data_IF_299576976575
#
_entry.id   IF_299576976575
#
_cell.length_a   1.000
_cell.length_b   1.000
_cell.length_c   1.000
_cell.angle_alpha   90.00
_cell.angle_beta   90.00
_cell.angle_gamma   90.00
#
_symmetry.space_group_name_H-M   'P 1'
#
loop_
_entity.id
_entity.type
_entity.pdbx_description
1 polymer ?
#
# COMPACT_ATOMS: atom_id res chain seq x y z
N UNK A 1 -4.08 15.91 0.93
CA UNK A 1 -5.14 14.94 0.67
C UNK A 1 -5.22 14.11 -0.33
N UNK A 2 -6.34 12.53 0.21
CA UNK A 2 -6.28 11.68 -0.64
C UNK A 2 -7.35 12.08 -1.83
N UNK A 3 -7.63 11.57 -2.35
CA UNK A 3 -8.72 11.70 -3.92
C UNK A 3 -9.63 10.88 -2.38
N UNK A 4 -10.90 11.54 -3.31
CA UNK A 4 -12.51 10.68 -2.56
C UNK A 4 -12.22 9.61 -3.03
N UNK A 5 -12.97 8.31 -2.31
CA UNK A 5 -12.97 7.45 -2.61
C UNK A 5 -13.70 7.11 -3.32
N UNK A 6 -14.18 6.23 -4.52
CA UNK A 6 -14.86 6.11 -5.16
C UNK A 6 -16.54 4.97 -4.59
N UNK A 7 -17.39 5.39 -5.29
CA UNK A 7 -18.91 4.25 -4.91
C UNK A 7 -18.39 3.04 -4.19
N UNK A 8 -18.34 2.93 -2.94
CA UNK A 8 -18.25 1.75 -2.27
C UNK A 8 -19.45 1.10 -2.02
N UNK A 9 -19.97 -0.10 -2.84
CA UNK A 9 -21.17 -1.17 -2.46
C UNK A 9 -21.39 -1.10 -0.92
N UNK A 10 -22.87 -0.84 -0.84
CA UNK A 10 -23.62 -0.28 0.16
C UNK A 10 -23.18 -0.90 1.49
N UNK A 11 -23.63 -2.54 1.19
CA UNK A 11 -22.59 -3.58 2.64
C UNK A 11 -21.20 -3.36 2.84
N UNK A 12 -20.45 -3.43 1.95
CA UNK A 12 -18.88 -2.87 2.33
C UNK A 12 -18.68 -1.85 3.28
N UNK A 13 -19.50 -0.35 2.99
CA UNK A 13 -19.41 1.24 3.37
C UNK A 13 -20.20 0.58 4.49
N UNK A 14 -21.07 -0.37 5.16
CA UNK A 14 -21.53 -0.39 6.38
C UNK A 14 -20.75 -1.23 7.14
N UNK A 15 -19.89 -2.00 6.82
CA UNK A 15 -18.79 -2.51 7.07
C UNK A 15 -17.49 -1.61 7.78
N UNK A 16 -17.20 -1.55 6.49
CA UNK A 16 -16.18 -0.39 6.74
C UNK A 16 -16.23 0.12 8.00
N UNK A 17 -17.48 1.04 8.00
CA UNK A 17 -17.82 2.24 9.25
C UNK A 17 -17.81 1.88 10.56
N UNK A 18 -18.63 0.38 10.72
CA UNK A 18 -18.62 -0.77 11.84
C UNK A 18 -17.05 -0.85 12.15
N UNK A 19 -16.07 -1.38 11.72
CA UNK A 19 -15.16 -1.28 11.68
C UNK A 19 -13.97 -0.44 12.19
N UNK A 20 -14.37 1.27 11.59
CA UNK A 20 -13.55 2.07 12.45
C UNK A 20 -13.93 2.35 13.31
N UNK A 21 -15.54 2.30 13.61
CA UNK A 21 -15.90 2.48 15.15
C UNK A 21 -15.24 1.46 16.11
N UNK A 22 -15.28 0.36 16.16
CA UNK A 22 -15.19 -0.53 17.03
C UNK A 22 -13.03 -1.06 16.98
N UNK A 23 -12.44 -0.03 16.22
CA UNK A 23 -10.82 -0.22 16.35
C UNK A 23 -9.97 0.69 16.87
N UNK A 24 -9.50 1.32 17.48
CA UNK A 24 -8.66 2.11 17.75
C UNK A 24 -7.26 2.18 16.59
N UNK A 25 -7.54 3.11 15.55
CA UNK A 25 -6.67 3.39 14.60
C UNK A 25 -5.49 3.81 15.18
N UNK A 26 -5.36 4.65 15.72
CA UNK A 26 -4.12 5.42 16.38
C UNK A 26 -3.35 4.17 16.96
N UNK A 27 -3.83 3.23 17.96
CA UNK A 27 -3.31 2.13 18.69
C UNK A 27 -2.64 1.25 17.29
N UNK A 28 -3.41 1.06 16.14
CA UNK A 28 -3.60 0.13 15.42
C UNK A 28 -2.07 0.49 14.38
N UNK A 29 -2.05 1.51 14.33
CA UNK A 29 -0.98 2.37 13.44
C UNK A 29 0.84 2.37 14.52
N UNK A 30 -0.05 2.88 15.89
CA UNK A 30 1.41 2.34 16.63
C UNK A 30 2.11 1.07 16.69
N UNK A 31 1.13 0.07 16.90
CA UNK A 31 1.75 -1.17 16.73
C UNK A 31 1.92 -1.85 15.28
N UNK A 32 2.40 -1.13 14.36
CA UNK A 32 3.00 -1.52 12.87
C UNK A 32 4.50 -1.70 13.63
N UNK A 33 4.72 -3.22 13.40
CA UNK A 33 5.80 -3.43 13.13
C UNK A 33 6.85 -4.07 11.87
N UNK A 34 7.17 -3.99 11.64
CA UNK A 34 8.09 -4.46 10.08
C UNK A 34 9.92 -4.42 10.43
N UNK A 35 10.39 -5.24 10.65
CA UNK A 35 12.01 -5.19 11.13
C UNK A 35 12.67 -3.91 11.41
N UNK A 36 13.07 -3.25 11.46
CA UNK A 36 13.70 -1.92 11.49
C UNK A 36 12.45 -0.53 11.19
N UNK A 37 11.26 -1.05 10.80
CA UNK A 37 9.98 0.42 10.84
C UNK A 37 8.95 0.09 12.24
N UNK A 38 9.17 0.78 13.41
CA UNK A 38 8.24 0.82 14.35
C UNK A 38 8.07 1.99 14.37
N UNK A 39 7.04 2.80 14.96
CA UNK A 39 6.42 3.75 15.82
C UNK A 39 7.62 4.37 16.46
N UNK A 40 7.97 3.72 18.03
CA UNK A 40 9.61 4.03 18.56
C UNK A 40 10.81 4.47 17.90
N UNK A 41 10.86 3.99 16.77
CA UNK A 41 12.48 4.44 16.08
C UNK A 41 11.62 5.49 14.98
N UNK A 42 10.49 6.03 14.49
CA UNK A 42 10.00 6.66 13.41
C UNK A 42 10.46 6.29 12.44
N UNK A 43 9.76 4.77 12.11
CA UNK A 43 9.65 4.14 10.07
C UNK A 43 10.44 4.38 9.91
N UNK A 44 12.25 4.17 10.14
CA UNK A 44 13.09 4.91 9.13
C UNK A 44 13.21 4.51 7.77
N UNK A 45 13.43 3.33 7.29
CA UNK A 45 13.21 2.42 6.56
C UNK A 45 11.81 2.84 5.42
N UNK A 46 10.84 2.85 6.40
CA UNK A 46 9.75 3.95 5.23
C UNK A 46 9.98 4.86 4.52
N UNK A 47 10.59 5.42 5.50
CA UNK A 47 11.26 7.49 5.75
C UNK A 47 11.84 7.26 4.52
N UNK A 48 13.09 6.86 4.57
CA UNK A 48 14.00 6.63 3.10
C UNK A 48 13.24 6.31 1.95
N UNK A 49 12.67 4.99 1.70
CA UNK A 49 12.49 4.83 0.56
C UNK A 49 11.28 5.59 -0.17
N UNK A 50 10.45 6.34 1.13
CA UNK A 50 9.33 7.47 0.30
C UNK A 50 10.12 8.70 -0.01
N UNK A 51 11.46 9.19 0.30
CA UNK A 51 11.83 10.22 0.14
C UNK A 51 12.82 9.68 -1.28
N UNK A 52 13.51 8.27 -1.49
CA UNK A 52 14.19 8.03 -2.54
C UNK A 52 12.62 7.77 -3.78
N UNK A 53 11.92 7.30 -3.56
CA UNK A 53 10.99 7.10 -4.30
C UNK A 53 9.98 8.67 -5.34
N UNK A 54 9.85 9.48 -4.17
CA UNK A 54 9.72 10.33 -4.52
C UNK A 54 10.66 11.32 -5.32
N UNK A 55 11.48 11.52 -4.90
CA UNK A 55 12.85 12.24 -5.88
C UNK A 55 12.66 11.51 -6.97
N UNK A 56 12.91 9.75 -7.28
CA UNK A 56 12.90 9.22 -8.50
C UNK A 56 11.80 9.62 -8.96
N UNK A 57 10.49 9.49 -9.08
CA UNK A 57 9.40 10.03 -9.58
C UNK A 57 9.42 11.34 -10.11
N UNK A 58 9.85 12.11 -9.43
CA UNK A 58 9.93 13.80 -10.01
C UNK A 58 11.12 13.89 -11.12
N UNK A 59 12.03 12.95 -11.14
CA UNK A 59 13.63 13.58 -11.88
C UNK A 59 13.74 12.46 -12.70
N UNK A 60 13.62 11.35 -12.76
CA UNK A 60 14.09 10.27 -13.73
C UNK A 60 13.40 8.81 -14.08
N UNK A 61 11.72 8.69 -13.27
CA UNK A 61 11.11 7.79 -12.91
C UNK A 61 11.50 6.38 -11.72
N UNK A 62 10.61 5.99 -11.14
CA UNK A 62 10.81 4.78 -10.62
C UNK A 62 11.77 3.80 -11.59
N UNK A 63 13.13 3.54 -10.77
CA UNK A 63 14.09 2.92 -11.39
C UNK A 63 13.93 1.27 -11.34
N UNK A 64 14.84 0.18 -11.93
CA UNK A 64 14.38 -1.24 -11.32
C UNK A 64 14.98 -1.59 -10.52
N UNK A 65 16.25 -0.68 -9.53
CA UNK A 65 16.67 -0.43 -8.63
C UNK A 65 15.90 -0.02 -7.39
N UNK A 66 15.07 0.84 -7.86
CA UNK A 66 14.37 1.25 -6.94
C UNK A 66 13.23 0.35 -5.97
N UNK A 67 12.72 -0.66 -7.25
CA UNK A 67 12.02 -1.90 -7.29
C UNK A 67 12.87 -2.74 -6.18
N UNK A 68 13.98 -2.91 -6.82
CA UNK A 68 14.87 -3.94 -5.72
C UNK A 68 15.17 -3.49 -4.38
N UNK A 69 14.77 -2.33 -3.74
CA UNK A 69 15.38 -1.61 -2.95
C UNK A 69 13.86 -2.04 -1.84
N UNK A 70 12.80 -1.61 -2.51
CA UNK A 70 11.35 -2.54 -2.23
C UNK A 70 11.39 -3.87 -1.72
N UNK A 71 11.82 -4.21 -3.10
CA UNK A 71 11.71 -5.28 -2.35
C UNK A 71 12.49 -6.21 -1.22
N UNK A 72 13.74 -5.36 -1.16
CA UNK A 72 14.65 -6.31 -0.29
C UNK A 72 14.08 -5.55 1.57
N UNK A 73 12.99 -4.63 1.00
CA UNK A 73 12.73 -4.39 2.34
C UNK A 73 11.61 -4.66 2.90
N UNK A 74 10.86 -5.49 1.65
CA UNK A 74 9.78 -6.52 2.43
C UNK A 74 10.22 -8.19 2.32
N UNK A 75 11.46 -7.83 2.22
CA UNK A 75 12.05 -9.22 2.71
C UNK A 75 11.94 -10.28 1.49
N UNK A 76 11.95 -10.09 0.14
CA UNK A 76 11.26 -10.81 -0.85
C UNK A 76 12.62 -11.54 -0.71
N UNK A 77 12.42 -13.18 -0.51
CA UNK A 77 13.48 -14.21 -0.69
C UNK A 77 14.64 -14.32 -1.82
N UNK A 78 13.98 -13.42 -2.88
CA UNK A 78 14.76 -13.63 -3.83
C UNK A 78 15.01 -12.50 -5.11
N UNK A 79 15.29 -11.42 -4.28
CA UNK A 79 15.51 -10.10 -5.00
C UNK A 79 16.24 -10.09 -6.68
N UNK A 80 17.31 -11.50 -6.38
CA UNK A 80 18.35 -11.06 -7.50
C UNK A 80 17.10 -11.44 -8.92
N UNK A 81 16.31 -12.64 -8.99
CA UNK A 81 15.01 -12.51 -9.71
C UNK A 81 14.23 -11.80 -10.24
N UNK A 82 14.46 -10.44 -10.04
CA UNK A 82 14.00 -9.34 -10.16
C UNK A 82 13.84 -8.58 -11.76
N UNK A 83 13.04 -8.81 -13.17
CA UNK A 83 13.73 -8.74 -13.66
C UNK A 83 12.47 -7.62 -14.43
N UNK A 84 13.30 -6.43 -15.26
CA UNK A 84 12.51 -5.32 -15.99
C UNK A 84 12.86 -4.81 -16.80
N UNK A 85 12.63 -3.71 -17.24
CA UNK A 85 12.94 -2.47 -17.81
C UNK A 85 14.13 -1.60 -16.29
N UNK A 86 14.91 -1.10 -16.88
CA UNK A 86 15.78 -0.22 -15.90
C UNK A 86 14.95 0.82 -15.92
N UNK A 87 14.24 1.61 -16.43
CA UNK A 87 12.79 2.48 -15.76
C UNK A 87 11.71 1.53 -15.78
N UNK A 88 10.92 1.55 -14.36
CA UNK A 88 10.12 0.14 -14.27
C UNK A 88 8.62 1.26 -14.41
N UNK A 89 8.73 2.39 -13.66
CA UNK A 89 7.81 3.53 -13.88
C UNK A 89 8.24 5.27 -14.29
N UNK A 90 7.94 5.89 -15.47
CA UNK A 90 8.45 6.81 -16.22
C UNK A 90 7.94 8.13 -15.26
N UNK A 91 9.00 8.81 -15.32
CA UNK A 91 8.76 10.07 -14.19
C UNK A 91 7.48 10.88 -14.45
N UNK A 92 7.02 11.60 -13.58
CA UNK A 92 5.68 12.42 -13.23
C UNK A 92 4.78 11.27 -13.77
N UNK A 93 4.53 9.66 -13.28
CA UNK A 93 3.68 9.25 -13.20
C UNK A 93 2.54 9.18 -12.11
N UNK A 94 3.17 9.45 -11.00
CA UNK A 94 2.28 9.71 -9.79
C UNK A 94 1.94 11.03 -9.30
N UNK A 95 2.84 12.19 -9.63
CA UNK A 95 3.10 13.39 -9.00
C UNK A 95 2.83 14.29 -10.41
N UNK A 96 2.51 15.54 -10.12
CA UNK A 96 2.05 16.58 -11.17
C UNK A 96 3.06 17.11 -10.49
N UNK A 97 3.35 18.26 -11.66
CA UNK A 97 4.65 19.18 -11.47
C UNK A 97 4.80 20.27 -10.37
N UNK A 98 3.77 20.21 -9.10
CA UNK A 98 3.28 20.75 -7.92
C UNK A 98 3.75 20.29 -7.03
N UNK A 99 3.96 19.10 -7.19
CA UNK A 99 4.24 18.04 -6.22
C UNK A 99 2.36 17.16 -5.39
N UNK A 100 1.60 17.67 -6.01
CA UNK A 100 0.59 17.57 -5.66
C UNK A 100 0.07 15.58 -6.51
N UNK A 101 -0.49 14.50 -6.26
CA UNK A 101 -0.87 13.29 -6.55
C UNK A 101 -1.52 14.08 -8.32
N UNK A 102 -0.97 13.32 -9.27
CA UNK A 102 -1.41 13.43 -10.50
C UNK A 102 -2.81 13.00 -10.94
N UNK A 103 -3.35 14.09 -11.63
CA UNK A 103 -4.94 13.91 -12.15
C UNK A 103 -5.31 12.41 -12.67
N UNK A 104 -4.58 11.60 -13.67
CA UNK A 104 -4.16 10.71 -14.38
C UNK A 104 -4.42 9.69 -12.75
N UNK A 105 -3.91 9.72 -11.83
CA UNK A 105 -4.15 8.53 -10.69
C UNK A 105 -5.44 9.23 -10.42
N UNK A 106 -6.09 10.23 -10.27
CA UNK A 106 -7.59 10.50 -9.77
C UNK A 106 -8.07 9.20 -10.68
N UNK A 107 -8.70 9.48 -11.76
CA UNK A 107 -9.22 9.01 -13.03
C UNK A 107 -9.09 7.46 -13.21
N UNK A 108 -7.27 6.98 -13.26
CA UNK A 108 -6.97 5.82 -13.89
C UNK A 108 -6.22 5.28 -12.34
N UNK A 109 -6.40 5.37 -11.08
CA UNK A 109 -5.75 4.03 -9.97
C UNK A 109 -5.25 3.29 -10.24
N UNK A 110 -5.29 2.47 -11.47
CA UNK A 110 -4.72 1.11 -11.74
C UNK A 110 -3.35 1.18 -12.75
N UNK A 111 -3.59 2.48 -13.31
CA UNK A 111 -2.68 3.30 -14.74
C UNK A 111 -1.29 2.52 -14.02
N UNK A 112 -0.97 3.10 -13.44
CA UNK A 112 0.79 2.73 -12.57
C UNK A 112 1.27 1.55 -12.41
N UNK A 113 -0.20 0.69 -11.86
CA UNK A 113 0.18 -0.80 -11.42
C UNK A 113 0.16 -1.33 -13.25
N UNK A 114 -0.42 -1.26 -13.81
CA UNK A 114 -0.21 -1.75 -15.22
C UNK A 114 0.91 -1.37 -15.87
N UNK A 115 0.88 -0.39 -15.83
CA UNK A 115 2.72 0.42 -16.47
C UNK A 115 3.70 -0.83 -15.44
N UNK A 116 3.76 -0.74 -14.23
CA UNK A 116 4.57 -1.57 -13.19
C UNK A 116 4.52 -2.73 -13.74
N UNK A 117 3.64 -3.54 -14.25
CA UNK A 117 3.27 -5.02 -14.63
C UNK A 117 3.59 -5.54 -15.89
N UNK A 118 3.52 -4.11 -16.85
CA UNK A 118 4.60 -4.53 -18.49
C UNK A 118 6.16 -4.07 -18.16
N UNK A 119 6.46 -3.63 -17.63
CA UNK A 119 7.58 -3.09 -17.28
C UNK A 119 8.61 -4.37 -16.38
N UNK A 120 8.17 -4.46 -15.79
CA UNK A 120 8.50 -5.80 -14.55
C UNK A 120 7.84 -7.35 -15.26
N UNK A 121 9.19 -7.69 -15.71
CA UNK A 121 8.54 -9.16 -16.51
C UNK A 121 8.35 -10.43 -15.67
N UNK A 122 9.60 -10.65 -14.53
CA UNK A 122 10.00 -11.24 -13.60
C UNK A 122 10.08 -10.88 -12.14
N UNK A 123 9.77 -11.84 -11.08
CA UNK A 123 10.34 -11.68 -9.66
C UNK A 123 9.33 -11.03 -8.85
N UNK A 124 8.71 -10.07 -9.15
CA UNK A 124 7.21 -9.49 -8.49
C UNK A 124 5.99 -10.04 -8.59
N UNK A 125 5.43 -10.24 -7.94
CA UNK A 125 4.13 -10.63 -7.74
C UNK A 125 2.96 -8.88 -7.01
N UNK A 126 1.51 -9.25 -6.77
CA UNK A 126 0.49 -8.22 -6.75
C UNK A 126 0.89 -7.38 -5.09
N UNK A 127 1.71 -8.07 -4.13
CA UNK A 127 2.17 -7.64 -2.85
C UNK A 127 3.15 -6.43 -3.24
N UNK A 128 4.08 -6.73 -4.16
CA UNK A 128 5.47 -5.67 -4.33
C UNK A 128 5.00 -5.02 -5.27
N UNK A 129 3.99 -4.79 -5.84
CA UNK A 129 3.63 -4.02 -7.14
C UNK A 129 2.97 -2.81 -6.51
N UNK A 130 2.04 -3.47 -5.30
CA UNK A 130 1.47 -2.30 -4.67
C UNK A 130 2.37 -1.32 -3.39
N UNK A 131 3.57 -2.21 -3.12
CA UNK A 131 4.69 -1.62 -2.04
C UNK A 131 5.41 -0.63 -2.96
N UNK A 132 5.33 -0.70 -3.97
CA UNK A 132 6.38 0.35 -5.10
C UNK A 132 5.36 1.70 -4.73
N UNK A 133 3.82 1.52 -5.06
CA UNK A 133 2.87 2.49 -5.27
C UNK A 133 2.48 3.48 -3.62
N UNK A 134 2.69 2.49 -3.03
CA UNK A 134 2.74 2.83 -1.14
C UNK A 134 3.90 3.32 -1.30
N UNK A 135 4.83 3.37 -1.33
CA UNK A 135 6.33 4.07 -1.14
C UNK A 135 6.22 5.40 -2.26
N UNK A 136 5.74 5.26 -3.28
CA UNK A 136 6.04 6.40 -4.09
C UNK A 136 4.98 7.67 -4.02
N UNK A 137 3.61 7.01 -4.09
CA UNK A 137 2.40 7.98 -3.58
C UNK A 137 1.69 7.59 -2.23
N UNK A 138 1.81 7.81 -0.75
CA UNK A 138 1.77 7.61 0.28
C UNK A 138 0.31 7.80 0.46
N UNK A 139 0.24 8.79 -0.43
CA UNK A 139 -1.24 9.76 0.10
C UNK A 139 -2.43 9.09 -0.15
N UNK A 140 -2.22 8.46 -2.01
CA UNK A 140 -2.72 7.37 -2.06
C UNK A 140 -3.20 5.48 -2.12
N UNK A 141 -1.94 5.40 -1.67
CA UNK A 141 -1.63 4.37 -1.96
C UNK A 141 -1.09 3.35 -0.46
N UNK A 142 -1.99 2.00 -1.04
CA UNK A 142 -1.58 1.22 0.20
C UNK A 142 -0.84 0.39 0.03
N UNK A 143 0.02 -0.46 0.86
CA UNK A 143 0.42 -2.25 0.30
C UNK A 143 -0.45 -3.26 0.34
N UNK A 144 -0.91 -3.82 -0.56
CA UNK A 144 -1.86 -5.03 -0.24
C UNK A 144 -0.63 -6.51 0.52
N UNK A 145 -0.20 -6.42 1.10
CA UNK A 145 0.66 -7.45 1.96
C UNK A 145 -0.68 -8.55 1.89
N UNK A 146 -0.28 -10.18 1.70
CA UNK A 146 -0.78 -11.14 2.18
C UNK A 146 -1.57 -11.46 3.27
N UNK A 147 -0.79 -10.66 4.22
CA UNK A 147 -1.68 -10.79 6.02
C UNK A 147 -3.00 -10.02 5.35
N UNK A 148 -2.95 -8.82 5.14
CA UNK A 148 -4.29 -8.05 4.60
C UNK A 148 -5.26 -9.01 3.55
N UNK A 149 -4.94 -9.59 2.52
CA UNK A 149 -5.21 -10.76 1.92
C UNK A 149 -6.38 -11.39 2.72
N UNK A 150 -5.19 -12.80 3.67
CA UNK A 150 -5.79 -13.63 4.45
C UNK A 150 -6.96 -13.39 5.31
N UNK A 151 -7.28 -11.95 5.88
CA UNK A 151 -8.26 -11.26 6.92
C UNK A 151 -9.50 -10.56 6.21
N UNK A 152 -9.12 -9.53 5.02
CA UNK A 152 -9.77 -9.25 4.62
C UNK A 152 -10.26 -9.43 2.99
N UNK A 153 -10.08 -10.51 2.68
CA UNK A 153 -9.94 -11.24 1.39
C UNK A 153 -10.24 -12.90 1.81
N UNK A 154 -9.81 -13.50 0.61
CA UNK A 154 -10.15 -15.11 0.70
C UNK A 154 -9.14 -16.01 0.72
N UNK A 155 -9.57 -17.01 1.05
CA UNK A 155 -8.44 -17.88 0.79
C UNK A 155 -7.67 -18.87 2.07
N UNK A 156 -7.59 -17.82 2.95
CA UNK A 156 -7.53 -18.44 4.44
C UNK A 156 -8.51 -18.50 5.27
N UNK A 157 -9.08 -19.75 5.63
CA UNK A 157 -10.02 -19.93 6.26
C UNK A 157 -10.32 -19.89 8.22
N UNK A 158 -8.71 -19.86 8.31
CA UNK A 158 -8.60 -19.61 9.79
C UNK A 158 -8.12 -18.33 10.46
N UNK A 159 -7.57 -17.46 9.36
CA UNK A 159 -7.45 -16.02 9.45
C UNK A 159 -8.74 -15.26 8.92
N UNK A 160 -9.63 -15.61 8.09
CA UNK A 160 -10.62 -14.71 7.40
C UNK A 160 -11.18 -14.21 8.47
N UNK A 161 -11.35 -12.30 8.42
CA UNK A 161 -12.41 -11.80 9.52
C UNK A 161 -13.66 -11.21 8.65
N UNK A 162 -13.17 -10.90 7.46
CA UNK A 162 -14.01 -9.60 6.71
C UNK A 162 -14.14 -10.24 5.26
N UNK A 163 -15.18 -9.92 4.37
CA UNK A 163 -15.54 -10.11 2.88
C UNK A 163 -15.17 -8.52 2.23
N UNK A 164 -14.01 -8.41 2.56
CA UNK A 164 -14.16 -6.67 2.04
C UNK A 164 -13.45 -6.52 0.64
N UNK A 165 -12.60 -8.11 -0.10
CA UNK A 165 -12.34 -8.14 -0.86
C UNK A 165 -12.53 -9.22 -1.85
N UNK A 166 -12.60 -9.15 -2.95
CA UNK A 166 -12.19 -10.47 -3.56
C UNK A 166 -11.45 -11.23 -4.57
N UNK A 167 -10.09 -10.84 -3.52
CA UNK A 167 -9.03 -11.54 -3.94
C UNK A 167 -8.81 -12.54 -3.23
N UNK A 168 -7.89 -13.27 -3.50
CA UNK A 168 -7.44 -14.81 -3.09
C UNK A 168 -5.96 -14.72 -2.37
N UNK A 169 -5.55 -14.97 -1.56
CA UNK A 169 -4.14 -15.89 -0.70
C UNK A 169 -4.37 -17.12 -1.14
N UNK A 170 -2.66 -17.68 -1.51
CA UNK A 170 -2.61 -19.17 -1.63
C UNK A 170 -1.44 -19.19 -0.89
N UNK A 171 -1.39 -20.85 -0.12
CA UNK A 171 -0.51 -21.27 0.26
C UNK A 171 -0.26 -23.29 -0.11
N UNK A 172 0.95 -23.36 -0.83
CA UNK A 172 1.37 -24.52 -1.45
C UNK A 172 2.24 -25.10 -0.71
N UNK A 173 2.51 -24.58 1.00
CA UNK A 173 3.67 -25.13 1.22
C UNK A 173 4.59 -24.71 1.30
N UNK A 174 4.69 -23.03 0.69
CA UNK A 174 5.95 -22.48 0.96
C UNK A 174 5.58 -21.13 0.96
N UNK A 175 4.75 -21.08 1.97
CA UNK A 175 4.05 -19.70 2.41
C UNK A 175 3.18 -19.30 1.63
N UNK A 176 2.45 -18.33 2.46
CA UNK A 176 1.05 -17.33 1.35
C UNK A 176 1.61 -16.61 0.84
N UNK A 177 1.02 -16.16 -0.71
CA UNK A 177 1.40 -15.48 -1.27
C UNK A 177 -0.41 -14.97 -1.90
N UNK A 178 -0.19 -13.87 -2.78
CA UNK A 178 -1.26 -13.50 -3.70
C UNK A 178 -0.91 -13.83 -5.46
N UNK A 179 -1.44 -14.67 -5.98
CA UNK A 179 -1.46 -15.20 -7.51
C UNK A 179 -1.75 -13.94 -8.18
N UNK A 180 -0.57 -13.77 -9.05
CA UNK A 180 -1.03 -12.90 -10.55
C UNK A 180 -2.04 -13.07 -11.60
N UNK A 181 -2.24 -14.38 -11.58
CA UNK A 181 -2.77 -14.87 -12.58
C UNK A 181 -4.55 -14.56 -12.43
N UNK A 182 -5.05 -14.73 -11.19
CA UNK A 182 -6.33 -14.45 -10.88
C UNK A 182 -7.36 -13.18 -11.21
N UNK A 183 -8.19 -13.78 -11.91
CA UNK A 183 -9.18 -12.71 -12.63
C UNK A 183 -9.53 -11.14 -11.80
N UNK A 184 -9.78 -11.14 -10.30
CA UNK A 184 -9.60 -10.26 -9.27
C UNK A 184 -8.58 -9.48 -9.23
N UNK A 185 -7.57 -10.28 -9.85
CA UNK A 185 -6.02 -9.03 -9.99
C UNK A 185 -6.04 -8.40 -11.19
N UNK A 186 -5.69 -6.78 -11.74
CA UNK A 186 -5.39 -6.19 -10.80
C UNK A 186 -6.61 -5.37 -9.97
N UNK A 187 -8.14 -5.51 -10.61
CA UNK A 187 -9.09 -4.85 -9.81
C UNK A 187 -9.48 -5.12 -8.27
N UNK A 188 -9.38 -5.67 -7.83
CA UNK A 188 -9.42 -6.06 -6.03
C UNK A 188 -8.52 -5.04 -5.84
N UNK A 189 -7.51 -4.41 -6.01
CA UNK A 189 -6.66 -3.69 -5.87
C UNK A 189 -7.16 -2.23 -5.52
N UNK A 190 -7.98 -2.09 -6.76
CA UNK A 190 -8.34 -1.12 -7.21
C UNK A 190 -9.81 -0.91 -5.78
N UNK A 191 -10.32 -1.27 -5.37
CA UNK A 191 -11.16 -1.42 -4.00
C UNK A 191 -10.56 -1.16 -3.07
N UNK A 192 -9.24 -2.06 -2.77
CA UNK A 192 -8.23 -1.67 -1.89
C UNK A 192 -8.41 -0.27 -1.47
N UNK A 193 -7.91 0.52 -3.13
CA UNK A 193 -6.80 2.00 -3.04
C UNK A 193 -8.89 2.94 -1.96
N UNK A 194 -9.87 2.36 -2.41
CA UNK A 194 -11.17 3.11 -2.13
C UNK A 194 -11.61 3.02 -0.57
N UNK A 195 -10.66 1.88 0.17
CA UNK A 195 -11.48 1.21 1.28
C UNK A 195 -10.41 2.59 1.68
N UNK A 196 -8.98 2.49 1.32
CA UNK A 196 -8.19 2.88 1.75
C UNK A 196 -8.35 4.47 2.16
N UNK A 197 -9.09 5.35 0.96
CA UNK A 197 -9.01 6.17 0.94
C UNK A 197 -10.60 6.92 1.47
N UNK A 198 -11.58 5.59 2.33
CA UNK A 198 -12.68 5.72 2.58
C UNK A 198 -12.13 5.77 4.37
N UNK A 199 -10.90 5.32 4.81
CA UNK A 199 -10.77 5.37 6.27
C UNK A 199 -10.25 6.56 6.35
N UNK A 200 -9.04 7.24 5.33
CA UNK A 200 -8.58 8.31 5.67
C UNK A 200 -9.08 9.67 5.39
N UNK A 201 -10.30 9.48 4.52
CA UNK A 201 -11.21 10.72 4.89
C UNK A 201 -12.03 10.23 5.98
N UNK A 202 -12.66 9.41 6.56
CA UNK A 202 -13.15 9.23 7.85
C UNK A 202 -13.10 9.19 9.38
N UNK A 203 -11.12 9.16 8.90
CA UNK A 203 -10.78 9.21 10.42
C UNK A 203 -10.53 10.57 11.31
N UNK A 204 -10.50 10.96 12.57
CA UNK A 204 -10.49 12.04 12.94
C UNK A 204 -9.12 12.65 12.54
N UNK A 205 -8.50 13.40 12.62
CA UNK A 205 -7.26 14.41 12.44
C UNK A 205 -6.42 14.44 13.29
N UNK A 206 -5.66 12.69 13.90
CA UNK A 206 -5.21 12.60 15.16
C UNK A 206 -4.29 11.05 14.36
N UNK A 207 -3.61 11.42 13.46
CA UNK A 207 -2.51 10.71 12.72
C UNK A 207 -1.51 10.24 13.45
N UNK A 208 -0.65 9.75 14.45
CA UNK A 208 0.07 9.85 15.63
C UNK A 208 1.78 9.90 14.78
N UNK A 209 2.09 10.86 13.60
CA UNK A 209 2.96 10.56 12.70
C UNK A 209 4.25 10.70 13.70
N UNK A 210 5.38 9.80 13.18
CA UNK A 210 6.60 10.22 14.00
C UNK A 210 7.35 11.48 13.12
N UNK A 211 7.62 12.69 14.19
CA UNK A 211 8.07 13.76 13.56
C UNK A 211 9.05 13.91 12.22
N UNK A 212 9.91 13.32 12.01
CA UNK A 212 10.73 12.94 11.12
C UNK A 212 9.76 12.88 9.77
N UNK A 213 8.99 12.69 9.51
CA UNK A 213 7.72 12.44 7.96
C UNK A 213 7.13 13.99 8.34
N UNK A 214 6.88 14.62 9.09
CA UNK A 214 6.31 15.91 9.06
C UNK A 214 7.43 16.78 8.55
N UNK A 215 8.41 16.97 9.14
CA UNK A 215 9.98 17.57 9.27
C UNK A 215 10.61 17.52 7.62
N UNK A 216 9.96 15.85 6.92
CA UNK A 216 10.57 15.54 6.04
C UNK A 216 9.62 16.34 4.85
N UNK A 217 8.31 16.75 5.14
CA UNK A 217 7.38 17.45 4.12
C UNK A 217 6.44 15.98 3.60
N UNK A 218 6.60 14.71 4.17
CA UNK A 218 5.88 13.59 3.35
C UNK A 218 4.79 13.02 4.25
N UNK A 219 4.60 13.77 5.44
CA UNK A 219 3.11 14.00 5.57
C UNK A 219 2.30 15.18 6.34
N UNK A 220 1.47 15.39 6.38
CA UNK A 220 0.66 16.73 7.18
C UNK A 220 0.37 15.87 8.61
N UNK A 221 0.77 16.68 9.45
CA UNK A 221 0.56 16.49 10.94
C UNK A 221 -0.87 16.60 11.31
N UNK A 222 -1.70 14.93 11.97
CA UNK A 222 -2.31 14.69 12.65
C UNK A 222 -3.19 14.13 11.01
N UNK A 223 -2.74 14.14 9.98
CA UNK A 223 -4.24 13.53 8.69
C UNK A 223 -3.36 12.29 7.98
N UNK A 224 -4.31 11.32 7.83
CA UNK A 224 -4.05 10.13 7.68
C UNK A 224 -4.10 10.42 6.08
N UNK A 225 -2.96 9.53 5.58
CA UNK A 225 -2.64 8.88 4.46
C UNK A 225 -3.20 7.50 4.15
N UNK A 226 -3.36 7.26 3.06
CA UNK A 226 -3.56 6.11 2.55
C UNK A 226 -2.68 4.77 3.03
N UNK A 227 -1.15 5.38 2.89
CA UNK A 227 -0.14 4.38 3.46
C UNK A 227 -0.26 3.84 4.84
N UNK A 228 -0.80 5.05 6.04
CA UNK A 228 -1.16 5.37 7.33
C UNK A 228 -2.04 3.99 7.60
N UNK A 229 -3.46 4.49 7.03
CA UNK A 229 -4.51 3.55 7.00
C UNK A 229 -4.06 1.99 6.73
N UNK A 230 -3.44 1.79 5.87
CA UNK A 230 -2.92 0.22 5.62
C UNK A 230 -1.87 -0.37 6.50
N UNK A 231 -0.90 0.37 6.96
CA UNK A 231 -0.19 0.67 8.24
C UNK A 231 -1.13 -0.16 9.47
N UNK A 232 -2.12 0.66 9.80
CA UNK A 232 -3.06 -0.19 10.88
C UNK A 232 -3.79 -1.02 10.30
N UNK A 233 -4.19 -1.06 9.02
CA UNK A 233 -5.11 -2.34 8.77
C UNK A 233 -3.84 -4.00 8.62
N UNK A 234 -2.79 -3.65 8.15
CA UNK A 234 -1.83 -4.63 8.56
C UNK A 234 -1.81 -4.67 9.76
N UNK A 235 -1.62 -3.99 10.85
CA UNK A 235 -1.17 -4.76 12.25
C UNK A 235 -2.30 -5.63 12.73
N UNK A 236 -3.95 -4.71 12.73
CA UNK A 236 -4.77 -5.80 12.43
C UNK A 236 -5.45 -7.08 11.99
N UNK A 237 -4.61 -7.24 10.94
CA UNK A 237 -4.54 -8.66 10.16
C UNK A 237 -3.25 -9.59 10.77
N UNK A 238 -2.08 -8.85 11.08
CA UNK A 238 -0.93 -9.53 11.94
C UNK A 238 -1.32 -10.36 13.71
N UNK A 239 -2.90 -9.78 13.96
CA UNK A 239 -3.04 -10.48 15.03
C UNK A 239 -3.77 -11.92 14.87
N UNK A 240 -4.30 -12.23 13.26
CA UNK A 240 -4.71 -13.41 12.74
C UNK A 240 -4.22 -13.94 12.07
N UNK A 241 -2.29 -13.83 12.06
CA UNK A 241 -1.72 -14.13 10.93
C UNK A 241 -0.65 -14.79 10.87
#
# INVERSE_FOLDING_TARGET
MAFPPRELPEHLFLDLSNFRNRNDFVELYRSYNWNNDTHENGFPDILRLERQLLESDHNRGISLQDVKDVANWGNLRNSGRILGQEISLPPMTLHSGNGCPAEAVRINPMGPVRTLENNITRGIGPTYLSKILRFGLPQEYGAIDTRCVRVFGEGDTHAHQHDWLSLRARNYGYGWYIPRPQAAWPTAYDTWIDILRFFSSQLPKNCPHPIKFVEAGLRVDSVWNCADVEMALFSYASQFT
#
